data_IF_366950516603
#
_entry.id   IF_366950516603
#
_cell.length_a   1.000
_cell.length_b   1.000
_cell.length_c   1.000
_cell.angle_alpha   90.00
_cell.angle_beta   90.00
_cell.angle_gamma   90.00
#
_symmetry.space_group_name_H-M   'P 1'
#
loop_
_entity.id
_entity.type
_entity.pdbx_description
1 polymer ?
#
# COMPACT_ATOMS: atom_id res chain seq x y z
N UNK A 1 -9.47 -44.72 8.89
CA UNK A 1 -9.94 -43.55 8.52
C UNK A 1 -8.82 -42.45 8.83
N UNK A 2 -8.22 -42.00 7.86
CA UNK A 2 -7.00 -40.99 8.55
C UNK A 2 -7.68 -39.12 8.36
N UNK A 3 -7.46 -39.05 9.93
CA UNK A 3 -8.17 -38.49 10.59
C UNK A 3 -6.71 -36.62 9.87
N UNK A 4 -7.03 -36.16 8.41
CA UNK A 4 -6.60 -35.51 7.94
C UNK A 4 -6.91 -34.08 8.68
N UNK A 5 -5.89 -33.41 9.78
CA UNK A 5 -5.95 -32.11 10.59
C UNK A 5 -5.00 -31.17 9.96
N UNK A 6 -5.37 -30.28 10.16
CA UNK A 6 -4.24 -29.10 10.30
C UNK A 6 -4.59 -28.22 8.39
N UNK A 7 -3.44 -27.29 8.15
CA UNK A 7 -3.40 -26.25 7.08
C UNK A 7 -3.04 -26.54 5.69
N UNK A 8 -3.26 -28.04 5.83
CA UNK A 8 -3.06 -29.55 4.57
C UNK A 8 -4.02 -29.13 3.84
N UNK A 9 -5.58 -29.45 5.01
CA UNK A 9 -6.97 -29.81 3.97
C UNK A 9 -7.30 -27.98 3.30
N UNK A 10 -7.15 -27.10 4.30
CA UNK A 10 -7.73 -25.60 3.16
C UNK A 10 -6.43 -26.12 2.04
N UNK A 11 -4.83 -25.69 1.87
CA UNK A 11 -4.73 -25.52 0.45
C UNK A 11 -5.17 -26.05 -0.45
N UNK A 12 -5.25 -27.87 -0.71
CA UNK A 12 -6.44 -28.41 -1.84
C UNK A 12 -7.80 -27.30 -2.00
N UNK A 13 -8.36 -27.60 -1.19
CA UNK A 13 -9.59 -26.66 -0.85
C UNK A 13 -9.67 -25.47 -1.71
N UNK A 14 -8.69 -24.49 -1.44
CA UNK A 14 -8.43 -23.02 -2.19
C UNK A 14 -8.27 -23.27 -3.57
N UNK A 15 -7.25 -24.27 -4.16
CA UNK A 15 -7.09 -24.66 -5.25
C UNK A 15 -7.73 -25.39 -6.11
N UNK A 16 -8.88 -25.99 -5.41
CA UNK A 16 -10.05 -26.46 -6.10
C UNK A 16 -10.82 -25.57 -6.16
N UNK A 17 -11.02 -24.17 -5.40
CA UNK A 17 -12.28 -23.52 -5.55
C UNK A 17 -11.72 -22.57 -6.90
N UNK A 18 -9.86 -22.15 -7.04
CA UNK A 18 -9.29 -21.66 -8.28
C UNK A 18 -9.58 -22.27 -9.57
N UNK A 19 -9.52 -23.40 -9.28
CA UNK A 19 -9.39 -24.41 -10.55
C UNK A 19 -10.80 -24.54 -11.32
N UNK A 20 -11.93 -24.82 -10.34
CA UNK A 20 -13.36 -24.09 -10.83
C UNK A 20 -13.89 -23.20 -11.25
N UNK A 21 -13.35 -22.05 -11.17
CA UNK A 21 -13.58 -20.68 -11.52
C UNK A 21 -12.94 -20.71 -12.77
N UNK A 22 -11.46 -21.09 -12.83
CA UNK A 22 -11.23 -20.99 -14.27
C UNK A 22 -11.67 -21.93 -15.36
N UNK A 23 -11.79 -23.15 -14.94
CA UNK A 23 -12.61 -23.77 -15.32
C UNK A 23 -13.97 -23.20 -16.20
N UNK A 24 -15.02 -23.07 -15.10
CA UNK A 24 -15.95 -22.33 -15.83
C UNK A 24 -16.17 -21.02 -16.22
N UNK A 25 -14.89 -20.22 -16.31
CA UNK A 25 -14.89 -18.80 -17.27
C UNK A 25 -13.75 -19.57 -18.33
N UNK A 26 -13.40 -20.75 -18.47
CA UNK A 26 -12.78 -21.09 -19.53
C UNK A 26 -11.46 -20.50 -20.01
N UNK A 27 -10.79 -19.48 -18.87
CA UNK A 27 -9.88 -19.11 -18.97
C UNK A 27 -8.76 -19.42 -18.05
N UNK A 28 -7.50 -18.81 -18.12
CA UNK A 28 -6.29 -18.90 -17.43
C UNK A 28 -6.01 -17.53 -16.54
N UNK A 29 -6.25 -17.53 -15.29
CA UNK A 29 -6.41 -16.32 -14.24
C UNK A 29 -4.77 -16.28 -13.64
N UNK A 30 -4.58 -14.29 -13.98
CA UNK A 30 -3.53 -14.22 -13.36
C UNK A 30 -3.44 -14.32 -12.03
N UNK A 31 -2.28 -14.27 -11.07
CA UNK A 31 -1.97 -14.14 -9.64
C UNK A 31 -2.49 -13.48 -9.35
N UNK A 32 -2.44 -11.93 -9.70
CA UNK A 32 -3.48 -10.65 -9.51
C UNK A 32 -4.66 -10.94 -9.61
N UNK A 33 -5.67 -11.55 -10.25
CA UNK A 33 -7.06 -11.95 -10.53
C UNK A 33 -7.43 -12.89 -9.37
N UNK A 34 -6.23 -14.02 -9.21
CA UNK A 34 -6.91 -14.81 -7.92
C UNK A 34 -6.71 -14.10 -6.75
N UNK A 35 -5.52 -13.27 -6.44
CA UNK A 35 -5.67 -12.82 -5.01
C UNK A 35 -6.94 -11.83 -4.62
N UNK A 36 -7.02 -11.11 -6.07
CA UNK A 36 -7.87 -9.81 -5.92
C UNK A 36 -9.66 -10.53 -5.67
N UNK A 37 -9.89 -11.72 -5.87
CA UNK A 37 -11.20 -12.95 -6.32
C UNK A 37 -11.27 -13.15 -4.98
N UNK A 38 -10.17 -13.54 -4.02
CA UNK A 38 -10.38 -14.29 -3.03
C UNK A 38 -10.17 -13.68 -1.66
N UNK A 39 -9.57 -12.76 -2.10
CA UNK A 39 -9.40 -10.89 -0.87
C UNK A 39 -11.21 -10.66 -0.68
N UNK A 40 -11.55 -10.18 -2.20
CA UNK A 40 -12.48 -9.35 -2.10
C UNK A 40 -14.01 -9.97 -1.70
N UNK A 41 -13.84 -11.76 -2.24
CA UNK A 41 -15.20 -12.67 -1.47
C UNK A 41 -15.01 -12.80 -0.15
N UNK A 42 -13.88 -12.81 0.53
CA UNK A 42 -13.70 -13.34 1.91
C UNK A 42 -15.04 -12.89 2.91
N UNK A 43 -14.69 -13.53 3.92
CA UNK A 43 -15.77 -13.33 4.82
C UNK A 43 -14.82 -13.78 5.83
N UNK A 44 -14.28 -12.58 6.93
CA UNK A 44 -13.74 -12.38 8.05
C UNK A 44 -14.25 -13.72 8.98
N UNK A 45 -13.14 -14.59 9.32
CA UNK A 45 -13.20 -15.59 10.63
C UNK A 45 -14.52 -14.84 12.05
N UNK A 46 -14.94 -15.59 12.91
CA UNK A 46 -15.46 -14.94 13.82
C UNK A 46 -14.83 -14.78 14.85
N UNK A 47 -13.20 -15.11 15.11
CA UNK A 47 -12.55 -14.86 16.30
C UNK A 47 -12.18 -13.58 16.22
N UNK A 48 -12.32 -12.83 17.23
CA UNK A 48 -11.77 -11.95 17.57
C UNK A 48 -10.56 -11.62 17.41
N UNK A 49 -10.17 -9.99 16.84
CA UNK A 49 -9.01 -9.73 16.64
C UNK A 49 -8.77 -8.74 17.75
N UNK A 50 -7.36 -8.45 18.32
CA UNK A 50 -7.19 -7.77 19.10
C UNK A 50 -6.75 -6.36 18.14
N UNK A 51 -6.26 -5.05 18.52
CA UNK A 51 -6.08 -3.55 18.11
C UNK A 51 -5.35 -3.81 16.93
N UNK A 52 -4.49 -3.01 16.41
CA UNK A 52 -3.43 -2.84 15.46
C UNK A 52 -2.49 -3.58 15.91
N UNK A 53 -1.20 -4.05 15.79
CA UNK A 53 -0.55 -4.61 15.88
C UNK A 53 0.83 -4.34 14.89
N UNK A 54 2.20 -4.23 15.38
CA UNK A 54 3.23 -3.89 14.63
C UNK A 54 3.73 -5.15 13.95
N UNK A 55 4.24 -4.86 12.44
CA UNK A 55 4.40 -5.85 11.62
C UNK A 55 5.42 -6.43 11.71
N UNK A 56 5.58 -6.47 13.50
CA UNK A 56 6.72 -7.31 13.00
C UNK A 56 6.68 -9.13 12.86
N UNK A 57 8.38 -9.47 12.99
CA UNK A 57 7.82 -11.25 12.49
C UNK A 57 7.40 -12.14 13.83
N UNK A 58 7.54 -11.39 14.88
CA UNK A 58 7.25 -11.98 16.45
C UNK A 58 5.34 -11.82 16.65
N UNK A 59 5.06 -10.67 16.10
CA UNK A 59 3.66 -9.88 16.05
C UNK A 59 3.04 -10.89 15.05
N UNK A 60 3.46 -11.33 13.78
CA UNK A 60 3.02 -11.91 12.66
C UNK A 60 2.68 -13.45 12.92
N UNK A 61 3.37 -14.03 13.84
CA UNK A 61 3.27 -15.36 14.04
C UNK A 61 3.17 -15.44 15.90
N UNK A 62 2.09 -14.24 16.51
CA UNK A 62 1.96 -14.41 17.55
C UNK A 62 0.65 -15.43 17.23
N UNK A 63 0.45 -15.91 18.75
CA UNK A 63 0.00 -16.96 19.02
C UNK A 63 -1.84 -16.13 18.89
N UNK A 64 -2.12 -15.12 19.09
CA UNK A 64 -3.01 -14.26 19.52
C UNK A 64 -3.29 -13.49 17.98
N UNK A 65 -4.92 -13.43 17.87
CA UNK A 65 -5.05 -12.60 16.63
C UNK A 65 -5.23 -11.26 16.92
N UNK A 66 -4.38 -10.59 15.60
CA UNK A 66 -4.77 -9.04 15.80
C UNK A 66 -4.90 -8.91 14.09
N UNK A 67 -5.76 -7.24 14.19
CA UNK A 67 -5.74 -6.68 12.91
C UNK A 67 -4.61 -6.29 12.60
N UNK A 68 -3.96 -6.62 11.37
CA UNK A 68 -3.29 -5.87 10.33
C UNK A 68 -2.91 -4.70 9.59
N UNK A 69 -2.19 -3.87 9.49
CA UNK A 69 -2.41 -2.66 8.53
C UNK A 69 -3.28 -2.66 7.28
N UNK A 70 -3.45 -3.62 6.75
CA UNK A 70 -4.15 -4.32 5.58
C UNK A 70 -5.72 -4.18 6.10
N UNK A 71 -6.40 -4.30 7.51
CA UNK A 71 -7.21 -5.13 7.69
C UNK A 71 -7.73 -6.24 7.46
N UNK A 72 -6.42 -7.25 7.00
CA UNK A 72 -5.71 -8.96 7.44
C UNK A 72 -5.87 -9.11 8.81
N UNK A 73 -6.13 -10.66 9.15
CA UNK A 73 -6.05 -10.70 10.80
C UNK A 73 -4.44 -11.78 10.36
N UNK A 74 -3.48 -11.30 11.12
CA UNK A 74 -2.45 -12.07 10.87
C UNK A 74 -2.60 -13.60 10.98
N UNK A 75 -3.43 -14.22 11.41
CA UNK A 75 -3.95 -16.04 11.33
C UNK A 75 -4.85 -16.43 10.47
N UNK A 76 -6.01 -15.80 10.42
CA UNK A 76 -7.32 -16.02 9.68
C UNK A 76 -6.59 -14.91 7.92
N UNK A 77 -6.16 -14.25 7.79
CA UNK A 77 -5.48 -13.16 6.91
C UNK A 77 -7.23 -12.35 6.87
N UNK A 78 -7.99 -12.80 5.33
CA UNK A 78 -8.90 -11.84 4.71
C UNK A 78 -9.85 -12.24 5.18
N UNK A 79 -9.69 -13.90 5.49
CA UNK A 79 -10.90 -14.68 5.77
C UNK A 79 -11.27 -15.65 4.65
N UNK A 80 -12.39 -16.48 4.92
CA UNK A 80 -12.58 -17.19 4.07
C UNK A 80 -13.70 -17.30 2.43
N UNK A 81 -12.48 -17.25 1.33
CA UNK A 81 -13.15 -16.48 -0.16
C UNK A 81 -14.97 -17.89 -0.21
N UNK A 82 -15.36 -16.77 -0.91
CA UNK A 82 -16.95 -17.46 -1.07
C UNK A 82 -17.05 -17.89 -2.82
N UNK A 83 -16.77 -18.99 -3.09
CA UNK A 83 -16.86 -19.12 -4.88
C UNK A 83 -17.65 -18.61 -5.73
N UNK A 84 -18.77 -18.12 -5.23
CA UNK A 84 -20.44 -17.30 -5.81
C UNK A 84 -19.78 -15.85 -5.90
N UNK A 85 -19.27 -15.47 -4.95
CA UNK A 85 -18.87 -13.99 -5.35
C UNK A 85 -17.64 -13.93 -5.46
N UNK A 86 -16.75 -14.53 -5.73
CA UNK A 86 -15.60 -14.70 -6.70
C UNK A 86 -16.42 -14.61 -8.20
N UNK A 87 -17.39 -15.40 -8.49
CA UNK A 87 -18.05 -15.23 -10.07
C UNK A 87 -18.50 -13.84 -10.10
N UNK A 88 -18.88 -13.75 -9.16
CA UNK A 88 -20.28 -12.20 -9.16
C UNK A 88 -18.81 -11.36 -9.79
N UNK A 89 -18.01 -10.89 -8.87
CA UNK A 89 -16.57 -9.60 -8.94
C UNK A 89 -16.00 -10.43 -10.44
N UNK A 90 -15.91 -11.57 -10.89
CA UNK A 90 -15.19 -11.26 -12.46
C UNK A 90 -16.48 -10.76 -13.42
N UNK A 91 -17.87 -11.62 -13.08
CA UNK A 91 -18.78 -11.71 -14.40
C UNK A 91 -19.34 -10.01 -14.33
N UNK A 92 -19.02 -8.79 -12.77
CA UNK A 92 -19.75 -7.54 -12.97
C UNK A 92 -18.46 -6.89 -13.60
N UNK A 93 -17.46 -7.18 -14.35
CA UNK A 93 -16.54 -6.55 -15.54
C UNK A 93 -15.73 -5.22 -14.62
N UNK A 94 -16.31 -4.82 -13.67
CA UNK A 94 -15.48 -3.55 -12.58
C UNK A 94 -14.65 -4.64 -12.15
N UNK A 95 -13.42 -5.07 -12.30
CA UNK A 95 -12.21 -5.06 -11.85
C UNK A 95 -11.29 -4.44 -12.82
N UNK A 96 -10.89 -3.35 -12.05
CA UNK A 96 -10.19 -1.87 -12.74
C UNK A 96 -8.65 -2.02 -12.46
N UNK A 97 -8.21 -2.24 -13.95
CA UNK A 97 -6.84 -2.63 -14.33
C UNK A 97 -5.92 -1.50 -15.01
N UNK A 98 -5.06 -0.82 -14.01
CA UNK A 98 -4.48 0.23 -13.64
C UNK A 98 -2.61 0.38 -13.96
N UNK A 99 -2.08 0.97 -14.98
CA UNK A 99 -0.57 1.89 -14.50
C UNK A 99 -0.75 2.65 -13.77
N UNK A 100 -0.15 2.54 -12.48
CA UNK A 100 -0.15 4.05 -11.81
C UNK A 100 0.70 4.82 -12.21
N UNK A 101 1.50 4.85 -12.88
CA UNK A 101 2.18 6.06 -13.97
C UNK A 101 1.23 6.70 -14.89
N UNK A 102 0.22 5.89 -15.40
CA UNK A 102 -0.95 6.34 -16.34
C UNK A 102 -2.32 7.56 -15.77
N UNK A 103 -1.93 7.71 -14.12
CA UNK A 103 -2.82 8.36 -13.41
C UNK A 103 -2.19 9.58 -13.33
N UNK A 104 -1.65 10.12 -14.47
CA UNK A 104 -0.70 11.52 -14.29
C UNK A 104 0.58 11.56 -13.77
N UNK A 105 1.27 12.72 -13.88
CA UNK A 105 2.56 12.81 -13.34
C UNK A 105 2.62 13.98 -12.00
N UNK A 106 1.16 14.25 -11.77
CA UNK A 106 0.90 15.20 -10.53
C UNK A 106 1.08 15.04 -9.24
N UNK A 107 1.13 13.54 -9.25
CA UNK A 107 0.97 13.16 -7.87
C UNK A 107 2.18 13.09 -6.71
N UNK A 108 3.31 14.41 -7.19
CA UNK A 108 4.13 14.91 -6.58
C UNK A 108 4.31 16.24 -6.54
N UNK A 109 3.17 16.70 -6.26
CA UNK A 109 3.29 18.19 -5.65
C UNK A 109 4.24 18.30 -4.68
N UNK A 110 4.67 19.49 -4.48
CA UNK A 110 5.73 20.19 -3.77
C UNK A 110 4.96 19.81 -2.26
N UNK A 111 4.23 19.05 -1.94
CA UNK A 111 3.58 18.58 -0.65
C UNK A 111 3.36 16.95 -0.56
N UNK A 112 3.00 16.41 -1.02
CA UNK A 112 2.30 15.15 -1.10
C UNK A 112 2.56 13.94 -1.95
N UNK A 113 2.95 12.86 -1.74
CA UNK A 113 3.73 11.79 -2.53
C UNK A 113 1.69 10.63 -3.08
N UNK A 114 0.97 11.84 -2.57
CA UNK A 114 -0.39 10.88 -3.21
C UNK A 114 -1.08 11.30 -4.53
N UNK A 115 -1.58 10.26 -5.31
CA UNK A 115 -2.18 10.35 -6.20
C UNK A 115 -3.05 9.78 -6.41
N UNK A 116 -4.23 10.71 -6.60
CA UNK A 116 -5.85 10.78 -6.69
C UNK A 116 -5.96 9.23 -7.54
N UNK A 117 -6.43 7.78 -7.30
CA UNK A 117 -7.04 7.00 -8.09
C UNK A 117 -8.29 6.91 -8.48
N UNK A 118 -9.15 7.24 -7.89
CA UNK A 118 -10.78 7.44 -7.92
C UNK A 118 -11.40 7.42 -6.97
N UNK A 119 -12.34 8.33 -7.92
CA UNK A 119 -13.47 9.28 -6.31
C UNK A 119 -14.77 8.61 -6.93
N UNK A 120 -15.75 8.41 -6.06
CA UNK A 120 -17.30 8.86 -6.29
C UNK A 120 -18.02 8.84 -4.87
N UNK A 121 -19.57 9.24 -5.74
CA UNK A 121 -20.55 9.34 -5.03
C UNK A 121 -21.08 8.58 -5.00
N UNK A 122 -21.46 7.73 -3.84
CA UNK A 122 -22.13 6.31 -3.44
C UNK A 122 -23.62 7.03 -2.93
N UNK A 123 -24.30 6.64 -4.60
CA UNK A 123 -26.01 6.89 -4.24
C UNK A 123 -27.07 5.74 -3.74
N UNK A 124 -26.01 4.54 -4.04
CA UNK A 124 -27.22 3.43 -3.61
C UNK A 124 -26.98 2.75 -2.60
N UNK A 125 -28.01 2.12 -2.02
CA UNK A 125 -28.14 1.42 -0.45
C UNK A 125 -27.07 0.04 -0.54
N UNK A 126 -26.31 0.72 0.77
CA UNK A 126 -25.00 -0.14 0.97
C UNK A 126 -24.94 0.35 2.94
N UNK A 127 -24.68 -1.02 3.21
CA UNK A 127 -24.43 -1.13 4.80
C UNK A 127 -22.33 -1.28 4.75
N UNK A 128 -21.98 -1.93 3.77
CA UNK A 128 -20.46 -1.94 3.95
C UNK A 128 -19.44 -1.70 2.75
N UNK A 129 -18.56 -1.08 2.44
CA UNK A 129 -17.88 -0.85 1.48
C UNK A 129 -16.21 -0.95 1.59
N UNK A 130 -16.27 -2.08 0.79
CA UNK A 130 -14.55 -2.06 0.66
C UNK A 130 -14.10 -1.84 -0.45
N UNK A 131 -12.84 -1.81 -0.76
CA UNK A 131 -11.82 -1.87 -1.63
C UNK A 131 -10.93 -2.65 -1.66
N UNK A 132 -10.40 -3.45 -2.22
CA UNK A 132 -9.30 -4.28 -2.41
C UNK A 132 -8.53 -3.62 -3.48
N UNK A 133 -6.78 -3.72 -3.41
CA UNK A 133 -5.87 -3.57 -4.34
C UNK A 133 -4.73 -4.39 -4.15
N UNK A 134 -4.72 -4.63 -5.49
CA UNK A 134 -3.61 -6.14 -5.81
C UNK A 134 -2.32 -5.56 -6.87
N UNK A 135 -1.11 -5.30 -6.36
CA UNK A 135 0.15 -4.89 -7.05
C UNK A 135 0.85 -6.00 -7.60
N UNK A 136 0.66 -5.66 -9.22
CA UNK A 136 1.96 -7.12 -9.58
C UNK A 136 3.14 -5.58 -9.66
N UNK A 137 4.31 -6.12 -9.25
CA UNK A 137 5.42 -5.46 -8.55
C UNK A 137 7.02 -6.44 -9.42
N UNK A 138 7.71 -6.17 -10.01
CA UNK A 138 8.74 -6.69 -10.46
C UNK A 138 9.52 -6.92 -9.98
N UNK A 139 10.02 -5.67 -9.30
CA UNK A 139 10.60 -4.80 -8.53
C UNK A 139 10.68 -3.93 -7.23
N UNK A 140 10.84 -3.46 -6.02
CA UNK A 140 11.00 -2.38 -5.68
C UNK A 140 11.71 -1.46 -5.92
N UNK A 141 11.33 -0.11 -5.55
CA UNK A 141 11.98 1.18 -5.63
C UNK A 141 13.82 1.00 -5.72
N UNK A 142 13.83 0.66 -3.97
CA UNK A 142 14.98 -0.15 -3.46
C UNK A 142 16.00 -0.80 -4.36
N UNK A 143 14.89 -2.18 -4.91
CA UNK A 143 15.53 -3.24 -5.67
C UNK A 143 15.63 -2.96 -7.22
N UNK A 144 15.32 -1.92 -7.65
CA UNK A 144 15.58 -0.73 -8.76
C UNK A 144 16.80 -0.59 -9.05
N UNK A 145 17.47 0.55 -7.90
CA UNK A 145 17.96 1.65 -7.57
C UNK A 145 19.41 0.68 -7.20
N UNK A 146 19.35 -0.46 -6.17
CA UNK A 146 20.16 -1.51 -5.43
C UNK A 146 20.70 -0.76 -4.18
N UNK A 147 19.49 0.04 -3.93
CA UNK A 147 19.98 0.68 -2.60
C UNK A 147 20.16 -0.06 -1.41
N UNK A 148 20.68 -1.30 -1.61
CA UNK A 148 21.05 -2.18 -0.36
C UNK A 148 22.60 -1.97 -0.80
N UNK A 149 23.35 -2.04 -2.05
CA UNK A 149 24.70 -1.92 -2.47
C UNK A 149 25.22 -0.63 -2.17
N UNK A 150 25.58 -0.83 -0.65
CA UNK A 150 25.46 1.08 -0.08
C UNK A 150 27.52 1.72 -0.75
N UNK A 151 27.99 0.49 -1.13
CA UNK A 151 29.84 0.62 -1.44
C UNK A 151 30.32 1.26 -2.76
N UNK A 152 29.19 0.22 -3.42
CA UNK A 152 29.84 0.26 -4.81
C UNK A 152 28.15 0.01 -6.06
N UNK A 153 27.04 0.82 -5.34
CA UNK A 153 26.39 1.08 -6.31
C UNK A 153 26.60 1.17 -7.63
N UNK A 154 26.10 0.48 -8.70
CA UNK A 154 26.39 0.71 -10.10
C UNK A 154 25.71 1.98 -10.92
N UNK A 155 24.96 2.46 -10.18
CA UNK A 155 24.19 3.66 -10.48
C UNK A 155 24.77 5.05 -9.74
N UNK A 156 25.63 5.31 -9.41
CA UNK A 156 26.42 6.27 -8.51
C UNK A 156 27.07 6.89 -10.14
N UNK A 157 26.67 7.37 -10.50
CA UNK A 157 27.22 8.34 -11.99
C UNK A 157 27.44 9.70 -10.81
N UNK A 158 28.57 10.81 -10.79
CA UNK A 158 28.76 11.14 -10.26
C UNK A 158 28.04 12.83 -10.81
N UNK A 159 27.56 12.34 -12.59
CA UNK A 159 27.10 13.24 -13.23
C UNK A 159 25.86 13.58 -13.43
N UNK A 160 24.88 12.24 -13.56
CA UNK A 160 23.38 11.86 -13.27
C UNK A 160 22.29 11.73 -12.36
N UNK A 161 23.08 11.15 -11.34
CA UNK A 161 22.01 10.66 -10.07
C UNK A 161 22.82 11.76 -8.67
N UNK A 162 23.05 12.92 -8.71
CA UNK A 162 23.57 13.58 -7.52
C UNK A 162 22.69 13.43 -6.20
N UNK A 163 21.48 12.53 -6.32
CA UNK A 163 20.73 12.71 -4.89
C UNK A 163 21.11 11.08 -4.14
N UNK A 164 21.60 10.36 -5.25
CA UNK A 164 22.22 8.87 -4.73
C UNK A 164 23.06 8.68 -3.86
N UNK A 165 24.21 9.27 -4.07
CA UNK A 165 25.33 9.51 -3.15
C UNK A 165 24.55 9.57 -1.59
N UNK A 166 23.94 10.45 -1.50
CA UNK A 166 23.80 10.74 -0.93
C UNK A 166 22.58 10.33 0.36
N UNK A 167 21.47 10.02 -0.52
CA UNK A 167 20.73 8.64 0.20
C UNK A 167 21.16 7.37 0.51
N UNK A 168 22.06 6.75 -0.82
CA UNK A 168 22.99 5.77 0.28
C UNK A 168 23.37 6.20 1.71
N UNK A 169 24.71 7.23 1.77
CA UNK A 169 24.93 7.28 3.35
C UNK A 169 23.76 7.88 4.28
N UNK A 170 22.65 8.39 3.97
CA UNK A 170 21.02 8.18 4.77
C UNK A 170 21.25 6.80 5.32
N UNK A 171 20.66 5.93 4.35
CA UNK A 171 20.98 4.79 4.66
C UNK A 171 21.42 3.89 5.65
N UNK A 172 22.52 3.89 5.37
CA UNK A 172 23.91 3.88 6.27
C UNK A 172 23.77 4.83 7.57
N UNK A 173 23.50 6.00 7.84
CA UNK A 173 23.13 7.01 9.24
C UNK A 173 21.98 6.05 9.66
N UNK A 174 20.93 6.28 9.07
CA UNK A 174 19.80 5.42 9.53
C UNK A 174 19.81 3.98 10.22
N UNK A 175 20.86 2.97 9.53
CA UNK A 175 20.83 1.85 9.99
C UNK A 175 22.37 1.61 11.31
N UNK A 176 22.66 3.00 11.15
CA UNK A 176 23.97 3.18 12.65
C UNK A 176 23.15 3.31 14.17
N UNK A 177 21.94 4.18 13.23
CA UNK A 177 21.21 4.90 14.83
C UNK A 177 19.92 3.74 15.21
N UNK A 178 19.46 3.00 13.94
CA UNK A 178 18.06 2.43 14.34
C UNK A 178 18.48 0.67 13.60
N UNK A 179 19.31 0.00 14.40
CA UNK A 179 19.53 -1.06 13.54
C UNK A 179 18.78 -2.36 13.35
N UNK A 180 17.48 -2.20 13.97
CA UNK A 180 16.03 -2.57 13.56
C UNK A 180 15.74 -1.65 11.88
N UNK A 181 16.05 -0.98 11.83
CA UNK A 181 15.71 -0.56 10.25
C UNK A 181 16.20 -1.05 9.12
N UNK A 182 15.43 -1.89 7.91
CA UNK A 182 15.01 -2.71 7.20
C UNK A 182 14.20 -2.23 6.51
N UNK A 183 14.73 -2.06 4.62
CA UNK A 183 13.72 -1.87 3.77
C UNK A 183 12.51 -2.89 3.73
N UNK A 184 12.16 -4.15 4.19
CA UNK A 184 11.21 -4.41 4.19
C UNK A 184 9.90 -4.64 5.00
N UNK A 185 9.91 -2.98 6.09
CA UNK A 185 9.58 -2.62 7.00
C UNK A 185 8.54 -1.51 6.26
N UNK A 186 9.41 -0.97 4.55
CA UNK A 186 8.73 0.15 3.79
C UNK A 186 7.62 -0.40 3.55
N UNK A 187 5.95 -0.17 3.58
CA UNK A 187 5.34 -0.47 3.06
C UNK A 187 5.59 0.01 1.43
N UNK A 188 5.86 -1.10 -0.18
CA UNK A 188 6.38 -0.67 -1.55
C UNK A 188 4.65 0.49 -1.75
N UNK A 189 3.50 0.03 -1.54
CA UNK A 189 2.58 0.46 -2.10
C UNK A 189 1.88 0.70 -0.79
N UNK A 190 0.98 1.93 -0.58
CA UNK A 190 -0.22 2.11 0.65
C UNK A 190 -1.42 2.36 -0.14
N UNK A 191 -2.75 2.44 0.44
CA UNK A 191 -3.49 3.07 -0.08
C UNK A 191 -4.66 3.68 1.61
N UNK A 192 -4.53 5.22 0.45
CA UNK A 192 -5.32 5.83 1.76
C UNK A 192 -6.65 6.37 0.71
N UNK A 193 -8.28 6.52 1.93
CA UNK A 193 -9.28 6.32 1.26
C UNK A 193 -9.58 7.99 2.20
N UNK A 194 -10.37 8.82 1.71
CA UNK A 194 -11.19 9.87 2.43
C UNK A 194 -12.87 9.06 1.79
N UNK A 195 -13.42 9.41 3.00
CA UNK A 195 -14.66 8.90 3.14
C UNK A 195 -15.15 10.24 4.07
N UNK A 196 -16.25 10.48 2.68
CA UNK A 196 -17.08 11.72 3.38
C UNK A 196 -18.53 11.20 3.85
N UNK A 197 -19.23 11.72 4.60
CA UNK A 197 -20.37 12.05 4.98
C UNK A 197 -21.25 13.06 4.77
N UNK A 198 -22.48 12.80 4.19
CA UNK A 198 -22.74 14.56 4.33
C UNK A 198 -24.41 13.84 4.32
N UNK A 199 -24.76 14.79 5.46
CA UNK A 199 -26.42 14.52 6.13
C UNK A 199 -26.34 16.55 6.90
N UNK A 200 -27.27 16.86 5.76
CA UNK A 200 -28.05 18.43 6.16
C UNK A 200 -26.72 19.27 5.77
N UNK A 201 -26.79 19.93 6.48
CA UNK A 201 -25.44 21.06 6.47
C UNK A 201 -24.14 20.84 7.05
N UNK A 202 -24.28 19.05 7.34
CA UNK A 202 -22.90 18.85 7.80
C UNK A 202 -21.79 17.55 7.10
N UNK A 203 -21.03 18.26 6.95
CA UNK A 203 -20.05 17.19 5.98
C UNK A 203 -18.79 16.41 7.07
N UNK A 204 -18.91 15.72 7.23
CA UNK A 204 -17.80 14.47 8.13
C UNK A 204 -16.75 13.46 7.22
N UNK A 205 -15.35 13.31 7.25
CA UNK A 205 -14.24 13.09 6.87
C UNK A 205 -14.26 11.84 7.62
N UNK A 206 -13.80 10.96 7.26
CA UNK A 206 -12.71 9.45 7.73
C UNK A 206 -11.64 9.51 6.85
N UNK A 207 -10.01 9.54 7.20
CA UNK A 207 -8.92 8.75 6.60
C UNK A 207 -8.80 7.51 7.34
N UNK A 208 -9.04 6.57 5.54
CA UNK A 208 -8.60 5.20 5.92
C UNK A 208 -7.58 4.55 5.68
N UNK A 209 -6.43 4.17 6.24
CA UNK A 209 -5.46 3.94 5.65
C UNK A 209 -4.88 2.40 5.45
N UNK A 210 -4.25 1.83 4.47
CA UNK A 210 -4.04 0.03 4.11
C UNK A 210 -2.33 0.20 3.54
N UNK A 211 -1.87 -0.20 4.75
CA UNK A 211 0.05 0.15 4.71
C UNK A 211 0.47 -0.76 5.14
N UNK A 212 0.36 -1.97 4.77
CA UNK A 212 1.14 -2.87 5.47
C UNK A 212 2.60 -3.82 4.76
N UNK A 213 3.49 -3.71 5.38
CA UNK A 213 4.70 -4.17 4.03
C UNK A 213 4.61 -5.89 3.88
N UNK A 214 5.60 -5.71 3.09
CA UNK A 214 6.00 -7.63 2.25
C UNK A 214 4.25 -8.20 2.17
N UNK A 215 3.14 -7.31 1.46
CA UNK A 215 2.37 -7.75 1.04
C UNK A 215 2.18 -7.12 -0.63
N UNK A 216 1.69 -7.92 -1.11
CA UNK A 216 1.18 -7.08 -2.52
C UNK A 216 -0.31 -6.64 -2.83
N UNK A 217 -1.19 -7.00 -1.46
CA UNK A 217 -2.33 -6.93 -1.42
C UNK A 217 -2.54 -5.51 -0.23
N UNK A 218 -3.38 -4.54 -0.98
CA UNK A 218 -4.09 -3.92 0.09
C UNK A 218 -5.59 -4.15 0.38
N UNK A 219 -6.36 -3.44 1.55
CA UNK A 219 -7.43 -3.68 1.74
C UNK A 219 -8.10 -2.51 2.55
N UNK A 220 -8.99 -1.47 2.18
CA UNK A 220 -10.02 -0.76 3.09
C UNK A 220 -11.04 -0.68 3.23
N UNK A 221 -11.70 -0.27 4.37
CA UNK A 221 -13.19 -1.01 4.90
C UNK A 221 -14.09 -0.02 5.87
N UNK A 222 -14.73 0.00 5.22
CA UNK A 222 -15.82 0.77 6.05
C UNK A 222 -17.39 0.41 6.33
N UNK A 223 -17.73 0.72 7.52
CA UNK A 223 -19.35 0.60 7.54
C UNK A 223 -19.88 1.88 7.96
N UNK A 224 -20.79 1.57 7.20
CA UNK A 224 -22.19 3.05 6.94
C UNK A 224 -22.92 2.82 8.21
N UNK A 225 -22.59 3.68 9.31
CA UNK A 225 -23.30 3.89 10.50
C UNK A 225 -24.60 4.79 9.98
N UNK A 226 -24.92 5.41 9.18
CA UNK A 226 -26.28 6.09 9.23
C UNK A 226 -26.84 6.20 7.81
N UNK A 227 -27.54 4.96 7.73
CA UNK A 227 -28.33 4.18 6.79
C UNK A 227 -28.77 6.06 5.29
N UNK A 228 -29.44 6.33 6.07
CA UNK A 228 -30.15 8.01 5.54
C UNK A 228 -28.96 9.30 4.57
N UNK A 229 -27.89 8.67 5.36
CA UNK A 229 -26.94 9.86 4.87
C UNK A 229 -26.35 9.32 3.29
N UNK A 230 -26.03 10.71 2.44
CA UNK A 230 -25.37 10.09 1.19
C UNK A 230 -23.64 10.03 1.93
N UNK A 231 -22.78 9.50 1.17
CA UNK A 231 -21.35 9.21 1.03
C UNK A 231 -20.43 9.46 -0.49
N UNK A 232 -19.80 9.88 0.11
CA UNK A 232 -18.44 9.85 -1.37
C UNK A 232 -16.98 9.27 -0.36
N UNK A 233 -16.41 8.57 -1.92
CA UNK A 233 -14.93 8.55 -1.66
C UNK A 233 -14.03 9.02 -2.11
N UNK A 234 -13.10 9.49 -2.00
CA UNK A 234 -12.03 9.54 -2.58
C UNK A 234 -10.76 8.20 -2.34
N UNK A 235 -10.25 7.79 -3.37
CA UNK A 235 -9.07 6.29 -3.03
C UNK A 235 -7.66 7.50 -3.33
N UNK A 236 -6.85 7.23 -2.89
CA UNK A 236 -5.17 7.64 -3.30
C UNK A 236 -4.20 6.30 -3.32
N UNK A 237 -3.64 6.54 -4.54
CA UNK A 237 -2.16 5.68 -4.14
C UNK A 237 -1.59 6.49 -3.39
N UNK A 238 -1.10 6.02 -2.13
CA UNK A 238 0.25 6.11 -1.01
C UNK A 238 1.83 5.93 -1.56
N UNK A 239 2.60 6.66 -2.17
CA UNK A 239 3.58 6.42 -2.28
C UNK A 239 4.34 5.98 -1.40
N UNK A 240 4.72 5.03 -0.44
CA UNK A 240 4.77 5.10 1.12
C UNK A 240 6.64 4.91 0.75
N UNK A 241 6.79 4.45 -0.21
CA UNK A 241 8.19 3.95 -0.48
C UNK A 241 9.26 5.20 -0.76
N UNK A 242 8.39 5.86 -1.77
CA UNK A 242 9.29 7.12 -1.99
C UNK A 242 9.52 8.03 -1.14
N UNK A 243 8.28 8.21 -0.48
CA UNK A 243 7.97 8.92 1.07
C UNK A 243 9.57 8.71 1.98
N UNK A 244 9.06 7.47 2.49
CA UNK A 244 10.54 7.35 3.48
C UNK A 244 11.80 7.62 3.25
N UNK A 245 12.24 7.23 1.77
CA UNK A 245 13.52 7.69 1.07
C UNK A 245 13.60 9.14 0.49
N UNK A 246 12.79 9.72 0.43
CA UNK A 246 12.96 11.30 0.66
C UNK A 246 13.20 11.95 1.83
N UNK A 247 12.18 11.49 2.91
CA UNK A 247 12.05 12.17 4.40
C UNK A 247 13.87 11.70 4.81
N UNK A 248 14.16 10.43 4.78
CA UNK A 248 15.70 10.32 4.72
C UNK A 248 16.62 10.73 4.12
N UNK A 249 17.06 10.92 2.90
CA UNK A 249 17.55 11.79 2.31
C UNK A 249 17.76 13.17 2.69
N UNK A 250 16.56 13.91 3.25
CA UNK A 250 16.47 15.32 3.64
C UNK A 250 16.69 15.07 4.99
N UNK A 251 16.39 14.38 6.05
CA UNK A 251 16.68 14.68 7.23
C UNK A 251 18.27 14.25 7.72
N UNK A 252 19.09 13.52 6.43
CA UNK A 252 20.46 12.79 6.80
C UNK A 252 21.23 14.46 6.13
N UNK A 253 20.63 15.48 5.02
CA UNK A 253 21.12 16.84 4.49
C UNK A 253 20.78 17.70 5.93
N UNK A 254 19.61 17.32 6.51
CA UNK A 254 19.73 18.83 7.71
C UNK A 254 20.97 17.75 8.69
N UNK A 255 21.00 16.92 9.31
CA UNK A 255 21.93 16.52 9.81
C UNK A 255 23.68 16.98 9.22
N UNK A 256 23.57 16.46 8.45
CA UNK A 256 25.28 17.02 7.54
C UNK A 256 25.35 18.08 7.24
N UNK A 257 24.84 18.98 7.48
CA UNK A 257 24.74 20.72 6.94
C UNK A 257 24.50 21.42 8.59
N UNK A 258 24.24 20.61 9.62
CA UNK A 258 23.56 21.05 11.14
C UNK A 258 22.53 21.93 11.00
N UNK A 259 21.71 21.56 10.26
CA UNK A 259 20.38 22.51 10.37
C UNK A 259 19.92 21.90 11.45
N UNK A 260 19.28 23.14 12.28
CA UNK A 260 18.50 22.23 13.24
C UNK A 260 17.24 22.20 13.26
N UNK A 261 16.53 20.68 13.21
CA UNK A 261 15.01 20.57 12.73
C UNK A 261 13.76 20.50 14.21
N UNK A 262 12.82 20.38 13.98
CA UNK A 262 11.78 20.73 15.00
C UNK A 262 11.75 19.28 14.92
N UNK A 263 12.20 18.80 16.45
CA UNK A 263 11.99 17.64 16.59
C UNK A 263 10.22 16.97 16.96
N UNK A 264 9.12 17.79 16.97
CA UNK A 264 8.08 17.58 17.08
C UNK A 264 7.34 17.33 15.35
N UNK A 265 8.35 17.67 14.39
CA UNK A 265 7.89 17.64 12.55
C UNK A 265 8.88 16.60 12.10
N UNK A 266 9.70 16.34 12.79
CA UNK A 266 10.95 15.35 12.21
C UNK A 266 9.97 14.28 11.45
N UNK A 267 10.50 13.60 10.47
CA UNK A 267 9.49 12.42 9.54
C UNK A 267 8.39 13.24 9.03
N UNK A 268 7.83 14.59 8.88
CA UNK A 268 6.95 15.27 8.03
C UNK A 268 7.69 15.49 7.08
N UNK A 269 7.59 15.34 5.81
CA UNK A 269 7.82 15.37 4.42
C UNK A 269 7.65 16.72 3.79
N UNK A 270 6.09 17.52 4.18
CA UNK A 270 5.72 18.51 3.88
C UNK A 270 6.55 19.61 4.53
N UNK A 271 6.96 19.31 5.65
CA UNK A 271 7.53 20.37 6.56
C UNK A 271 9.47 20.36 6.24
N UNK A 272 10.01 19.01 5.12
CA UNK A 272 11.24 18.80 5.08
C UNK A 272 11.34 20.08 3.85
N UNK A 273 10.02 19.90 3.19
CA UNK A 273 10.06 20.39 1.25
C UNK A 273 10.22 21.98 1.81
N UNK A 274 9.48 22.19 2.89
CA UNK A 274 9.07 23.38 2.68
C UNK A 274 10.29 24.48 3.45
N UNK A 275 10.97 23.52 4.54
CA UNK A 275 12.11 24.07 5.10
C UNK A 275 13.34 24.91 4.08
N UNK A 276 13.28 26.38 4.89
CA UNK A 276 14.22 27.49 3.53
C UNK A 276 15.61 26.44 3.56
N UNK A 277 16.19 25.91 4.70
CA UNK A 277 17.83 25.66 4.58
C UNK A 277 17.55 24.45 3.68
N UNK A 278 16.81 24.04 3.35
CA UNK A 278 16.96 22.44 2.49
C UNK A 278 16.33 22.76 0.94
N UNK A 279 15.72 24.21 0.44
CA UNK A 279 15.38 24.61 -0.99
C UNK A 279 16.45 24.58 -1.93
N UNK A 280 17.69 24.42 -1.18
CA UNK A 280 18.90 24.23 -2.33
C UNK A 280 18.74 22.28 -2.68
N UNK A 281 18.36 21.36 -2.06
CA UNK A 281 17.69 20.42 -2.26
C UNK A 281 16.82 20.07 -2.76
N UNK A 282 15.73 20.51 -3.80
CA UNK A 282 15.16 20.88 -4.28
C UNK A 282 14.91 20.23 -5.53
N UNK A 283 16.14 20.12 -6.17
CA UNK A 283 16.40 19.46 -7.32
C UNK A 283 16.55 18.01 -7.20
N UNK A 284 17.26 17.20 -6.25
CA UNK A 284 17.67 15.81 -5.65
C UNK A 284 15.86 15.14 -5.86
N UNK A 285 15.25 16.03 -4.85
CA UNK A 285 13.79 15.31 -4.66
C UNK A 285 13.45 15.36 -6.20
N UNK A 286 13.20 16.75 -6.96
CA UNK A 286 12.32 16.00 -8.28
C UNK A 286 13.16 15.20 -9.08
N UNK A 287 14.24 14.89 -9.48
CA UNK A 287 15.22 13.76 -9.90
C UNK A 287 14.46 12.48 -9.04
N UNK A 288 14.51 12.42 -8.33
CA UNK A 288 14.27 10.87 -7.46
C UNK A 288 12.59 10.48 -7.62
N UNK A 289 11.75 11.60 -7.63
CA UNK A 289 10.52 11.93 -8.25
C UNK A 289 10.31 11.37 -9.29
N UNK A 290 11.28 11.86 -10.12
CA UNK A 290 10.88 11.70 -11.79
C UNK A 290 11.56 10.06 -11.92
N UNK A 291 12.59 9.60 -11.19
CA UNK A 291 13.38 8.19 -11.26
C UNK A 291 12.27 7.17 -10.60
N UNK A 292 12.00 7.79 -9.64
CA UNK A 292 10.54 6.45 -9.38
C UNK A 292 9.21 6.73 -9.90
N UNK A 293 8.86 7.66 -11.05
CA UNK A 293 8.03 7.43 -11.87
C UNK A 293 8.30 6.80 -13.21
N UNK A 294 9.70 6.75 -13.71
CA UNK A 294 10.04 5.74 -13.85
C UNK A 294 10.33 4.06 -13.90
N UNK A 295 10.42 4.08 -12.47
CA UNK A 295 10.08 3.01 -12.01
C UNK A 295 8.79 2.29 -11.79
N UNK A 296 7.82 3.26 -12.01
CA UNK A 296 6.33 2.95 -11.69
C UNK A 296 6.04 2.76 -13.39
N UNK A 297 6.56 2.76 -14.10
CA UNK A 297 6.14 2.75 -15.70
C UNK A 297 6.93 1.40 -16.06
N UNK A 298 8.10 0.97 -15.35
CA UNK A 298 8.44 -0.24 -15.58
C UNK A 298 8.23 -1.50 -15.19
N UNK A 299 7.86 -1.54 -14.22
CA UNK A 299 7.50 -2.19 -13.00
C UNK A 299 6.44 -2.58 -12.27
N UNK A 300 5.32 -1.56 -12.03
CA UNK A 300 3.89 -1.85 -11.65
C UNK A 300 2.77 -1.58 -12.32
N UNK A 301 2.16 -2.41 -11.80
CA UNK A 301 1.06 -2.42 -12.37
C UNK A 301 -0.34 -2.74 -10.98
N UNK A 302 -1.49 -2.24 -11.02
CA UNK A 302 -2.78 -2.29 -10.22
C UNK A 302 -3.49 -2.87 -10.43
N UNK A 303 -4.15 -3.59 -10.00
CA UNK A 303 -5.43 -3.88 -10.08
C UNK A 303 -6.44 -3.78 -8.76
N UNK A 304 -7.76 -3.41 -9.24
CA UNK A 304 -8.34 -3.15 -7.99
C UNK A 304 -10.11 -3.63 -7.81
N UNK A 305 -10.78 -3.89 -6.97
CA UNK A 305 -12.06 -4.19 -7.17
C UNK A 305 -12.68 -3.18 -5.91
N UNK A 306 -13.72 -2.77 -6.06
CA UNK A 306 -14.25 -2.23 -4.60
C UNK A 306 -16.01 -2.56 -5.06
N UNK A 307 -16.59 -2.85 -3.79
CA UNK A 307 -17.91 -3.11 -3.32
C UNK A 307 -18.87 -2.71 -2.37
N UNK A 308 -19.36 -2.44 -2.52
CA UNK A 308 -20.94 -2.07 -1.77
C UNK A 308 -21.56 -3.49 -1.75
N UNK A 309 -21.62 -3.69 -0.26
CA UNK A 309 -21.91 -4.89 0.30
C UNK A 309 -23.89 -4.28 1.42
#
# INVERSE_FOLDING_TARGET
MINFNGTSKPAPMITGIISRIQSKLQKELSIEDVKLMLVSSATYSKTKASGYSSSSFSEITSTHEHWRRNHAKNKTGFGIPKYFKMKQIWDSGNIRRVRPHELGKDFIDSASVLQIYDSKYINEKWKYWTSTFVWKHKRSFAEYWKLYELNNNPYVSWFRNKWLPHLLKAIEYKKSKDPDWNFDNIPIYAIETDMYKYKNIFARRWILGSQEPRTSVQHVYFYKKDPEATYSYTNYLKYAELEEYLILLLDYLAYKNNIKLDENKVKDLYYYLTHPLLEEYKNYVTDMKQKYWKHLKENVWLESYTNLF
#
